data_IF_095458633965
#
_entry.id   IF_095458633965
#
_cell.length_a   1.000
_cell.length_b   1.000
_cell.length_c   1.000
_cell.angle_alpha   90.00
_cell.angle_beta   90.00
_cell.angle_gamma   90.00
#
_symmetry.space_group_name_H-M   'P 1'
#
loop_
_entity.id
_entity.type
_entity.pdbx_description
1 polymer ?
#
# COMPACT_ATOMS: atom_id res chain seq x y z
N UNK A 1 9.25 15.05 -0.41
CA UNK A 1 7.82 15.68 -0.31
C UNK A 1 7.48 15.11 -1.45
N UNK A 2 6.20 13.47 -0.85
CA UNK A 2 5.40 12.94 -1.98
C UNK A 2 4.70 13.53 -3.00
N UNK A 3 4.65 13.42 -4.33
CA UNK A 3 4.28 13.50 -5.48
C UNK A 3 2.60 13.72 -5.48
N UNK A 4 1.98 14.45 -5.70
CA UNK A 4 0.87 15.10 -5.45
C UNK A 4 0.17 14.85 -6.81
N UNK A 5 -0.36 13.98 -6.86
CA UNK A 5 -1.13 13.31 -8.20
C UNK A 5 -2.22 13.00 -8.57
N UNK A 6 -3.04 13.51 -9.69
CA UNK A 6 -4.89 13.05 -9.65
C UNK A 6 -4.43 11.60 -10.20
N UNK A 7 -5.22 10.73 -10.27
CA UNK A 7 -5.37 9.51 -10.48
C UNK A 7 -5.48 9.27 -11.88
N UNK A 8 -4.38 8.33 -13.08
CA UNK A 8 -4.93 8.80 -14.19
C UNK A 8 -4.16 9.82 -14.69
N UNK A 9 -3.09 9.97 -14.24
CA UNK A 9 -2.08 11.15 -14.43
C UNK A 9 -2.04 11.38 -16.30
N UNK A 10 -1.89 12.27 -17.02
CA UNK A 10 -1.50 12.72 -18.13
C UNK A 10 -0.74 13.94 -18.87
N UNK A 11 0.05 13.15 -19.38
CA UNK A 11 0.92 14.73 -19.86
C UNK A 11 -0.17 15.39 -21.05
N UNK A 12 -0.94 15.11 -21.21
CA UNK A 12 -2.46 16.21 -22.08
C UNK A 12 -2.78 17.20 -21.00
N UNK A 13 -2.94 16.75 -19.65
CA UNK A 13 -3.49 17.17 -19.22
C UNK A 13 -2.60 18.59 -18.48
N UNK A 14 -1.58 18.00 -17.69
CA UNK A 14 -0.21 19.16 -17.80
C UNK A 14 -0.39 19.90 -18.20
N UNK A 15 0.18 19.63 -19.78
CA UNK A 15 -0.02 21.03 -20.70
C UNK A 15 -0.77 21.00 -20.71
N UNK A 16 -2.64 21.29 -20.97
CA UNK A 16 -3.12 22.10 -20.77
C UNK A 16 -3.33 23.36 -19.29
N UNK A 17 -3.13 22.36 -18.14
CA UNK A 17 -2.99 23.32 -17.03
C UNK A 17 -1.95 24.22 -17.17
N UNK A 18 -0.58 23.77 -17.92
CA UNK A 18 0.22 24.83 -17.86
C UNK A 18 -0.30 26.32 -18.91
N UNK A 19 -0.68 25.94 -20.21
CA UNK A 19 -1.34 26.51 -20.36
C UNK A 19 -2.34 27.68 -20.36
N UNK A 20 -3.09 27.11 -19.13
CA UNK A 20 -4.16 27.96 -18.61
C UNK A 20 -3.38 28.79 -17.77
N UNK A 21 -2.32 28.70 -16.58
CA UNK A 21 -1.83 29.52 -16.15
C UNK A 21 -0.74 30.42 -16.81
N UNK A 22 -0.34 30.11 -17.74
CA UNK A 22 0.33 31.35 -18.85
C UNK A 22 -0.76 32.25 -19.07
N UNK A 23 -1.98 31.80 -19.23
CA UNK A 23 -3.01 33.05 -19.52
C UNK A 23 -3.77 33.66 -18.25
N UNK A 24 -3.72 32.80 -17.51
CA UNK A 24 -4.02 33.49 -16.15
C UNK A 24 -2.63 34.61 -16.00
N UNK A 25 -1.59 34.15 -15.58
CA UNK A 25 -1.00 35.36 -15.23
C UNK A 25 -0.84 36.18 -16.24
N UNK A 26 -0.49 36.53 -17.48
CA UNK A 26 -0.85 37.33 -18.51
C UNK A 26 -1.61 38.20 -18.30
N UNK A 27 -2.95 37.21 -17.81
CA UNK A 27 -3.85 38.43 -17.40
C UNK A 27 -4.05 38.65 -16.06
N UNK A 28 -2.89 38.96 -15.60
CA UNK A 28 -2.95 39.68 -13.92
C UNK A 28 -3.43 38.90 -13.10
N UNK A 29 -3.95 37.64 -13.15
CA UNK A 29 -5.06 37.00 -11.77
C UNK A 29 -4.26 36.44 -10.91
N UNK A 30 -4.78 37.00 -9.50
CA UNK A 30 -4.00 37.11 -8.36
C UNK A 30 -3.19 36.01 -7.77
N UNK A 31 -4.20 34.82 -8.08
CA UNK A 31 -4.02 33.44 -7.86
C UNK A 31 -3.06 32.94 -8.25
N UNK A 32 -3.10 33.18 -9.63
CA UNK A 32 -2.15 32.43 -10.34
C UNK A 32 -0.75 33.24 -10.09
N UNK A 33 -0.58 34.47 -9.84
CA UNK A 33 0.34 34.98 -9.62
C UNK A 33 1.15 34.49 -8.11
N UNK A 34 0.27 34.66 -6.83
CA UNK A 34 0.57 33.66 -5.75
C UNK A 34 1.27 32.62 -6.00
N UNK A 35 0.45 31.73 -6.82
CA UNK A 35 0.98 30.70 -7.38
C UNK A 35 2.46 30.33 -7.75
N UNK A 36 3.09 31.25 -8.77
CA UNK A 36 3.81 31.35 -9.40
C UNK A 36 5.29 31.95 -8.20
N UNK A 37 4.99 32.97 -7.64
CA UNK A 37 5.49 33.79 -7.01
C UNK A 37 6.18 32.13 -5.55
N UNK A 38 5.33 31.47 -5.17
CA UNK A 38 5.59 30.22 -4.51
C UNK A 38 6.48 28.93 -4.73
N UNK A 39 5.94 28.98 -6.12
CA UNK A 39 7.11 27.79 -6.70
C UNK A 39 8.00 27.75 -7.91
N UNK A 40 8.12 29.51 -8.69
CA UNK A 40 9.17 29.55 -9.28
C UNK A 40 10.28 30.68 -8.69
N UNK A 41 11.36 29.58 -9.45
CA UNK A 41 12.32 29.80 -8.60
C UNK A 41 12.94 31.49 -8.69
N UNK A 42 12.11 32.59 -9.22
CA UNK A 42 12.02 33.21 -9.47
C UNK A 42 11.34 34.60 -9.24
N UNK A 43 10.28 33.92 -8.27
CA UNK A 43 9.39 34.32 -7.76
C UNK A 43 8.39 35.14 -9.16
N UNK A 44 7.60 36.17 -8.12
CA UNK A 44 6.45 36.85 -9.42
C UNK A 44 7.34 37.35 -10.40
N UNK A 45 6.70 37.26 -11.88
CA UNK A 45 7.14 37.69 -13.10
C UNK A 45 7.11 39.47 -13.13
N UNK A 46 8.59 40.24 -13.54
CA UNK A 46 8.18 41.38 -13.22
C UNK A 46 7.18 42.09 -14.41
N UNK A 47 7.03 41.23 -15.35
CA UNK A 47 6.01 41.67 -16.48
C UNK A 47 5.52 40.38 -16.77
N UNK A 48 3.79 40.56 -16.27
CA UNK A 48 3.30 39.18 -16.40
C UNK A 48 2.86 38.99 -17.59
N UNK A 49 2.80 39.60 -18.70
CA UNK A 49 2.38 39.91 -20.21
C UNK A 49 3.55 38.98 -20.90
N UNK A 50 4.52 38.97 -20.25
CA UNK A 50 6.05 38.63 -21.16
C UNK A 50 5.81 36.70 -20.37
N UNK A 51 5.06 36.53 -19.47
CA UNK A 51 5.48 35.19 -18.93
C UNK A 51 5.05 33.91 -20.25
N UNK A 52 6.55 33.47 -19.75
CA UNK A 52 6.76 31.94 -21.01
C UNK A 52 6.25 30.70 -20.50
N UNK A 53 5.63 29.86 -21.62
CA UNK A 53 4.88 28.88 -21.31
C UNK A 53 6.05 27.80 -20.46
N UNK A 54 7.24 27.88 -20.96
CA UNK A 54 8.45 26.82 -19.89
C UNK A 54 8.50 27.36 -18.60
N UNK A 55 7.92 28.68 -18.44
CA UNK A 55 7.77 29.00 -17.04
C UNK A 55 6.36 28.41 -16.34
N UNK A 56 5.37 28.22 -16.93
CA UNK A 56 4.02 28.33 -16.46
C UNK A 56 4.13 26.33 -16.17
N UNK A 57 5.20 25.60 -17.01
CA UNK A 57 5.50 24.46 -16.97
C UNK A 57 6.13 24.05 -16.00
N UNK A 58 7.50 24.62 -15.32
CA UNK A 58 8.25 24.72 -14.52
C UNK A 58 7.25 24.56 -13.25
N UNK A 59 6.52 25.73 -13.00
CA UNK A 59 5.34 25.65 -12.03
C UNK A 59 4.92 24.35 -11.84
N UNK A 60 3.91 24.20 -12.66
CA UNK A 60 3.10 22.93 -12.75
C UNK A 60 3.63 21.77 -12.44
N UNK A 61 5.01 21.25 -12.77
CA UNK A 61 5.36 20.52 -11.99
C UNK A 61 5.88 20.32 -10.86
N UNK A 62 6.44 21.44 -10.36
CA UNK A 62 6.63 21.63 -8.94
C UNK A 62 5.52 21.41 -7.93
N UNK A 63 4.00 22.25 -8.60
CA UNK A 63 2.96 21.80 -7.95
C UNK A 63 2.91 20.85 -7.31
N UNK A 64 2.88 20.01 -8.37
CA UNK A 64 2.87 18.27 -8.03
C UNK A 64 4.01 17.19 -7.61
N UNK A 65 5.09 18.47 -7.48
CA UNK A 65 6.32 17.53 -6.70
C UNK A 65 7.24 17.14 -7.66
N UNK A 66 7.46 17.93 -8.53
CA UNK A 66 8.72 17.48 -9.66
C UNK A 66 9.32 18.53 -9.49
N UNK A 67 10.90 18.56 -9.50
CA UNK A 67 11.74 19.73 -9.39
C UNK A 67 12.07 20.03 -10.95
N UNK A 68 11.40 19.24 -11.63
CA UNK A 68 11.61 20.21 -13.77
C UNK A 68 10.32 19.31 -14.10
N UNK A 69 9.97 20.09 -15.50
CA UNK A 69 9.14 19.72 -16.22
C UNK A 69 9.56 18.62 -16.79
N UNK A 70 10.55 18.46 -17.25
CA UNK A 70 11.28 16.85 -17.96
C UNK A 70 11.19 15.58 -16.85
N UNK A 71 11.93 15.67 -15.78
CA UNK A 71 11.49 14.95 -14.92
C UNK A 71 9.81 14.33 -14.83
N UNK A 72 9.00 15.49 -14.75
CA UNK A 72 7.32 14.95 -14.39
C UNK A 72 7.55 14.16 -16.21
N UNK A 73 7.68 14.52 -17.56
CA UNK A 73 7.45 14.19 -18.64
C UNK A 73 8.26 12.64 -18.35
N UNK A 74 9.38 12.46 -17.87
CA UNK A 74 9.67 11.36 -17.99
C UNK A 74 9.18 9.86 -16.45
N UNK A 75 8.61 10.69 -15.97
CA UNK A 75 7.86 9.53 -14.87
C UNK A 75 6.31 9.51 -15.75
N UNK A 76 5.54 10.27 -16.27
CA UNK A 76 4.36 10.11 -16.90
C UNK A 76 4.17 9.22 -18.05
N UNK A 77 5.45 9.26 -18.80
CA UNK A 77 6.13 7.92 -19.98
C UNK A 77 5.74 6.84 -19.41
N UNK A 78 6.88 6.44 -18.36
CA UNK A 78 6.81 5.35 -17.57
C UNK A 78 5.76 5.02 -16.92
N UNK A 79 5.03 5.59 -16.30
CA UNK A 79 3.34 5.49 -15.68
C UNK A 79 2.53 4.90 -16.74
N UNK A 80 2.74 5.38 -17.84
CA UNK A 80 1.73 5.03 -19.02
C UNK A 80 1.56 3.70 -19.28
N UNK A 81 2.92 2.74 -19.33
CA UNK A 81 3.29 1.83 -18.98
C UNK A 81 3.40 0.88 -18.31
N UNK A 82 3.02 1.34 -16.86
CA UNK A 82 3.07 0.24 -15.79
C UNK A 82 1.73 0.59 -15.30
N UNK A 83 1.07 1.32 -15.88
CA UNK A 83 -0.10 1.70 -14.99
C UNK A 83 -1.29 0.62 -15.08
N UNK A 84 -1.85 0.17 -14.06
CA UNK A 84 -3.03 -1.05 -14.08
C UNK A 84 -3.96 -0.51 -13.05
N UNK A 85 -5.44 -0.82 -13.36
CA UNK A 85 -6.33 -0.68 -12.77
C UNK A 85 -6.70 -2.06 -12.18
N UNK A 86 -6.58 -2.44 -11.00
CA UNK A 86 -6.69 -3.83 -10.69
C UNK A 86 -8.23 -4.00 -10.31
N UNK A 87 -9.38 -3.09 -10.51
CA UNK A 87 -10.29 -2.81 -10.04
C UNK A 87 -11.47 -2.80 -10.95
N UNK A 88 -10.92 -2.97 -11.95
CA UNK A 88 -11.49 -3.19 -13.30
C UNK A 88 -12.29 -4.68 -13.42
N UNK A 89 -14.02 -5.07 -13.46
CA UNK A 89 -14.08 -6.62 -13.45
C UNK A 89 -14.33 -7.09 -14.75
N UNK A 90 -13.83 -8.29 -14.97
CA UNK A 90 -13.57 -8.98 -16.50
C UNK A 90 -14.39 -10.53 -16.29
N UNK A 91 -15.59 -10.14 -17.11
CA UNK A 91 -16.86 -11.23 -16.71
C UNK A 91 -16.92 -12.36 -17.83
N UNK A 92 -16.58 -12.44 -19.12
CA UNK A 92 -16.81 -13.11 -19.83
C UNK A 92 -16.13 -14.49 -20.25
N UNK A 93 -14.62 -14.63 -19.42
CA UNK A 93 -14.21 -16.16 -19.64
C UNK A 93 -14.06 -16.29 -18.23
N UNK A 94 -14.11 -17.65 -18.35
CA UNK A 94 -13.62 -18.60 -16.75
C UNK A 94 -12.15 -18.24 -16.37
N UNK A 95 -11.32 -18.12 -16.69
CA UNK A 95 -9.91 -17.74 -16.13
C UNK A 95 -9.65 -16.59 -15.81
N UNK A 96 -10.24 -15.65 -16.45
CA UNK A 96 -10.24 -14.43 -16.27
C UNK A 96 -10.85 -13.97 -15.08
N UNK A 97 -12.28 -14.51 -14.81
CA UNK A 97 -13.40 -14.27 -14.09
C UNK A 97 -12.32 -15.01 -12.38
N UNK A 98 -12.05 -16.26 -12.32
CA UNK A 98 -11.12 -17.06 -11.80
C UNK A 98 -9.91 -16.27 -11.34
N UNK A 99 -9.20 -15.59 -11.83
CA UNK A 99 -7.87 -14.70 -11.70
C UNK A 99 -8.59 -13.35 -11.00
N UNK A 100 -9.80 -13.03 -11.20
CA UNK A 100 -10.01 -12.08 -10.71
C UNK A 100 -10.67 -11.59 -8.99
N UNK A 101 -11.18 -13.14 -8.81
CA UNK A 101 -11.71 -13.57 -7.80
C UNK A 101 -10.74 -13.87 -6.55
N UNK A 102 -9.26 -14.58 -7.30
CA UNK A 102 -8.48 -15.48 -6.35
C UNK A 102 -7.09 -14.00 -5.89
N UNK A 103 -7.03 -13.37 -6.83
CA UNK A 103 -6.05 -12.61 -6.59
C UNK A 103 -6.44 -11.34 -5.63
N UNK A 104 -5.46 -11.04 -4.73
CA UNK A 104 -5.58 -9.41 -4.26
C UNK A 104 -5.69 -8.62 -5.01
N UNK A 105 -6.54 -7.70 -5.15
CA UNK A 105 -6.24 -6.28 -5.75
C UNK A 105 -6.20 -5.11 -4.22
N UNK A 106 -5.94 -5.18 -2.97
CA UNK A 106 -5.97 -3.89 -2.53
C UNK A 106 -7.50 -3.06 -3.15
N UNK A 107 -8.68 -3.47 -3.41
CA UNK A 107 -9.70 -2.67 -3.44
C UNK A 107 -10.73 -3.16 -2.28
N UNK A 108 -11.87 -2.30 -2.35
CA UNK A 108 -12.92 -2.35 -1.27
C UNK A 108 -13.46 -3.96 -1.53
N UNK A 109 -13.31 -4.25 -2.42
CA UNK A 109 -14.23 -5.62 -2.91
C UNK A 109 -13.03 -6.49 -2.40
N UNK A 110 -11.72 -6.78 -1.82
CA UNK A 110 -11.04 -7.71 -1.33
C UNK A 110 -11.80 -8.41 0.17
N UNK A 111 -11.44 -10.12 0.53
CA UNK A 111 -12.06 -10.54 1.24
C UNK A 111 -12.49 -12.21 0.88
N UNK A 112 -12.75 -13.05 2.04
CA UNK A 112 -12.24 -14.25 1.57
C UNK A 112 -13.65 -15.12 0.96
N UNK A 113 -14.81 -14.00 0.64
CA UNK A 113 -15.99 -14.18 0.28
C UNK A 113 -15.25 -14.60 -1.35
N UNK A 114 -14.38 -13.63 -2.10
CA UNK A 114 -14.15 -13.55 -3.26
C UNK A 114 -13.20 -14.73 -3.76
N UNK A 115 -12.16 -14.97 -2.65
CA UNK A 115 -11.47 -16.64 -2.42
C UNK A 115 -12.03 -17.99 -2.53
N UNK A 116 -12.87 -17.64 -1.84
CA UNK A 116 -13.93 -18.55 -1.90
C UNK A 116 -14.79 -18.91 -3.19
N UNK A 117 -15.27 -17.87 -3.88
CA UNK A 117 -15.95 -18.23 -5.03
C UNK A 117 -15.15 -18.16 -5.88
N UNK A 118 -13.54 -17.74 -6.08
CA UNK A 118 -12.75 -18.13 -6.93
C UNK A 118 -12.22 -19.91 -6.76
N UNK A 119 -12.36 -20.43 -5.49
CA UNK A 119 -12.27 -21.86 -5.24
C UNK A 119 -13.17 -22.69 -5.99
N UNK A 120 -14.79 -22.48 -5.94
CA UNK A 120 -15.71 -22.84 -6.25
C UNK A 120 -15.88 -23.27 -7.88
N UNK A 121 -14.92 -21.53 -8.81
CA UNK A 121 -14.88 -21.78 -9.91
C UNK A 121 -14.25 -22.88 -10.29
N UNK A 122 -12.78 -22.97 -9.79
CA UNK A 122 -11.42 -23.81 -9.92
C UNK A 122 -11.80 -25.34 -9.86
N UNK A 123 -12.91 -25.62 -8.72
CA UNK A 123 -13.26 -26.96 -8.47
C UNK A 123 -14.32 -27.39 -9.55
N UNK A 124 -15.11 -26.67 -10.15
CA UNK A 124 -16.04 -26.70 -11.58
C UNK A 124 -15.33 -26.64 -12.88
N UNK A 125 -13.60 -26.25 -12.64
CA UNK A 125 -13.32 -26.10 -13.96
C UNK A 125 -11.67 -26.34 -13.68
N UNK A 126 -11.71 -27.79 -13.12
CA UNK A 126 -10.37 -27.93 -12.78
C UNK A 126 -9.30 -28.29 -14.05
N UNK A 127 -9.39 -27.94 -15.18
CA UNK A 127 -9.26 -27.65 -16.66
C UNK A 127 -8.05 -26.54 -16.64
N UNK A 128 -8.48 -25.47 -15.92
CA UNK A 128 -8.39 -23.78 -16.07
C UNK A 128 -6.62 -23.58 -16.09
N UNK A 129 -5.71 -24.62 -14.65
CA UNK A 129 -4.41 -24.52 -15.22
C UNK A 129 -3.78 -24.89 -16.34
N UNK A 130 -4.23 -25.82 -16.85
CA UNK A 130 -4.27 -26.73 -18.00
C UNK A 130 -3.88 -25.98 -19.04
N UNK A 131 -5.19 -24.45 -19.04
CA UNK A 131 -5.49 -23.88 -20.28
C UNK A 131 -4.79 -22.48 -20.31
N UNK A 132 -4.00 -22.09 -18.46
CA UNK A 132 -3.95 -20.55 -18.88
C UNK A 132 -2.32 -21.17 -17.61
N UNK A 133 -1.18 -20.46 -18.22
CA UNK A 133 -0.13 -19.87 -17.34
C UNK A 133 -0.36 -19.37 -16.09
N UNK A 134 -0.78 -18.19 -16.05
CA UNK A 134 -1.45 -17.43 -14.86
C UNK A 134 -2.14 -17.96 -14.06
N UNK A 135 -3.21 -18.97 -14.57
CA UNK A 135 -4.14 -19.96 -13.48
C UNK A 135 -3.35 -20.77 -13.35
N UNK A 136 -2.59 -21.53 -13.63
CA UNK A 136 -1.72 -22.52 -12.89
C UNK A 136 -0.78 -21.60 -11.89
N UNK A 137 -0.28 -20.51 -12.22
CA UNK A 137 0.75 -19.99 -11.44
C UNK A 137 0.06 -19.05 -10.53
N UNK A 138 -1.32 -19.25 -10.20
CA UNK A 138 -2.14 -18.58 -8.96
C UNK A 138 -2.66 -19.73 -8.67
N UNK A 139 -2.64 -20.71 -8.63
CA UNK A 139 -2.96 -22.30 -7.87
C UNK A 139 -1.80 -23.25 -7.53
N UNK A 140 -0.31 -22.30 -7.37
CA UNK A 140 0.92 -22.99 -7.26
C UNK A 140 1.12 -24.20 -7.85
N UNK A 141 0.51 -24.74 -9.44
CA UNK A 141 0.78 -25.83 -10.46
C UNK A 141 2.39 -25.84 -10.53
N UNK A 142 3.07 -26.18 -10.13
CA UNK A 142 4.73 -26.37 -10.95
C UNK A 142 4.78 -26.92 -12.33
N UNK A 143 4.24 -28.60 -11.60
CA UNK A 143 3.82 -29.18 -13.53
C UNK A 143 3.36 -28.60 -14.17
N UNK A 144 1.75 -27.90 -14.22
CA UNK A 144 1.13 -26.83 -15.39
C UNK A 144 2.04 -26.13 -15.60
N UNK A 145 2.60 -24.93 -14.73
CA UNK A 145 3.49 -23.82 -15.03
C UNK A 145 5.00 -24.66 -16.22
N UNK A 146 5.23 -25.62 -15.47
CA UNK A 146 6.83 -26.35 -16.63
C UNK A 146 5.80 -26.89 -18.03
N UNK A 147 4.62 -27.09 -18.24
CA UNK A 147 4.35 -27.98 -18.95
C UNK A 147 4.29 -26.46 -20.32
N UNK A 148 3.93 -25.62 -19.65
CA UNK A 148 3.27 -23.93 -20.37
C UNK A 148 4.56 -23.33 -20.82
N UNK A 149 5.53 -23.32 -19.98
CA UNK A 149 6.86 -22.75 -20.42
C UNK A 149 7.70 -23.54 -21.52
N UNK A 150 7.49 -24.49 -21.10
CA UNK A 150 7.92 -25.80 -22.49
C UNK A 150 7.58 -25.49 -23.51
N UNK A 151 6.07 -25.51 -23.95
CA UNK A 151 5.82 -25.28 -25.05
C UNK A 151 5.89 -23.59 -25.53
N UNK A 152 5.86 -22.49 -24.20
CA UNK A 152 5.98 -21.13 -24.76
C UNK A 152 7.65 -20.84 -23.29
N UNK A 153 8.42 -20.14 -23.54
CA UNK A 153 9.48 -19.92 -22.81
C UNK A 153 9.25 -18.72 -22.57
N UNK A 154 9.01 -17.64 -23.14
CA UNK A 154 8.95 -16.42 -22.83
C UNK A 154 7.42 -16.02 -22.04
N UNK A 155 6.81 -16.75 -21.52
CA UNK A 155 5.63 -17.17 -21.13
C UNK A 155 5.85 -16.22 -19.98
N UNK A 156 6.95 -16.71 -19.18
CA UNK A 156 7.17 -16.45 -17.65
C UNK A 156 7.75 -15.02 -17.81
N UNK A 157 7.70 -14.38 -18.65
CA UNK A 157 8.32 -12.85 -18.39
C UNK A 157 6.94 -11.72 -19.19
N UNK A 158 5.92 -12.68 -20.00
CA UNK A 158 4.78 -11.73 -20.49
C UNK A 158 3.49 -11.82 -19.48
N UNK A 159 3.00 -10.14 -19.77
CA UNK A 159 2.00 -9.89 -19.21
C UNK A 159 0.32 -10.71 -19.88
N UNK A 160 -0.39 -10.87 -18.67
CA UNK A 160 -1.57 -10.92 -19.46
C UNK A 160 -2.66 -11.23 -18.23
N UNK A 161 -3.59 -12.50 -18.22
CA UNK A 161 -4.99 -12.27 -17.50
C UNK A 161 -6.11 -11.24 -17.34
N UNK A 162 -6.85 -10.95 -16.48
CA UNK A 162 -7.39 -9.61 -16.26
C UNK A 162 -6.55 -8.53 -16.12
N UNK A 163 -5.48 -8.55 -15.17
CA UNK A 163 -4.71 -7.30 -14.78
C UNK A 163 -3.74 -7.16 -15.74
N UNK A 164 -3.16 -7.67 -16.63
CA UNK A 164 -2.02 -7.76 -17.29
C UNK A 164 -1.08 -8.00 -16.39
N UNK A 165 -0.85 -8.97 -15.60
CA UNK A 165 0.11 -9.12 -14.70
C UNK A 165 1.12 -10.24 -14.93
N UNK A 166 2.09 -10.34 -14.67
CA UNK A 166 3.43 -11.52 -15.23
C UNK A 166 2.57 -12.86 -14.23
N UNK A 167 3.07 -13.69 -14.68
CA UNK A 167 2.73 -15.13 -13.53
C UNK A 167 3.14 -15.40 -12.64
N UNK A 168 3.89 -14.85 -12.04
CA UNK A 168 5.02 -14.39 -11.08
C UNK A 168 4.11 -13.45 -9.56
N UNK A 169 3.36 -12.64 -10.69
CA UNK A 169 2.93 -11.57 -9.57
C UNK A 169 0.99 -12.29 -9.41
N UNK A 170 0.49 -13.13 -10.32
CA UNK A 170 -0.59 -14.01 -10.04
C UNK A 170 -0.84 -14.97 -9.02
N UNK A 171 0.40 -15.67 -8.68
CA UNK A 171 1.53 -16.39 -7.91
C UNK A 171 1.47 -15.69 -6.82
N UNK A 172 1.92 -14.79 -6.64
CA UNK A 172 1.97 -13.97 -5.05
C UNK A 172 0.23 -13.25 -4.94
N UNK A 173 0.05 -13.05 -5.74
CA UNK A 173 -1.81 -11.98 -5.70
C UNK A 173 -2.71 -13.20 -5.24
N UNK A 174 -2.33 -14.34 -5.13
CA UNK A 174 -3.47 -15.44 -4.86
C UNK A 174 -3.75 -16.06 -3.21
N UNK A 175 -4.56 -15.60 -3.07
CA UNK A 175 -5.56 -16.10 -1.76
C UNK A 175 -6.10 -17.50 -1.72
N UNK A 176 -6.11 -18.72 -3.03
CA UNK A 176 -6.92 -19.72 -3.00
C UNK A 176 -5.67 -20.70 -2.65
N UNK A 177 -6.05 -21.93 -2.04
CA UNK A 177 -5.24 -22.73 -1.69
C UNK A 177 -4.36 -23.16 -2.66
N UNK A 178 -2.48 -22.92 -2.62
CA UNK A 178 -2.05 -23.51 -3.60
C UNK A 178 -1.49 -24.44 -3.26
N UNK A 179 -0.85 -25.48 -4.56
CA UNK A 179 -0.17 -26.33 -3.95
C UNK A 179 1.14 -26.19 -4.04
N UNK A 180 2.37 -25.96 -4.47
CA UNK A 180 3.56 -25.39 -4.32
C UNK A 180 4.14 -24.18 -4.48
N UNK A 181 3.77 -22.98 -4.06
CA UNK A 181 4.06 -21.45 -4.13
C UNK A 181 5.51 -21.42 -4.46
N UNK A 182 6.60 -21.67 -3.47
CA UNK A 182 8.03 -21.52 -3.64
C UNK A 182 8.69 -22.10 -4.72
N UNK A 183 8.60 -22.98 -5.25
CA UNK A 183 8.75 -23.72 -6.16
C UNK A 183 8.15 -23.55 -7.52
N UNK A 184 6.86 -23.18 -7.52
CA UNK A 184 6.65 -22.07 -8.52
C UNK A 184 7.18 -21.00 -9.11
N UNK A 185 7.05 -20.22 -8.10
CA UNK A 185 7.87 -19.17 -7.71
C UNK A 185 9.50 -19.41 -8.62
N UNK A 186 10.35 -20.03 -7.82
CA UNK A 186 11.85 -20.67 -8.61
C UNK A 186 11.55 -20.96 -10.12
N UNK A 187 10.60 -21.35 -10.20
CA UNK A 187 10.68 -22.21 -11.77
C UNK A 187 10.33 -21.04 -12.85
N UNK A 188 8.91 -19.82 -12.37
CA UNK A 188 9.25 -18.80 -12.88
C UNK A 188 10.52 -17.66 -13.00
N UNK A 189 10.73 -17.74 -11.90
CA UNK A 189 12.04 -17.10 -12.07
C UNK A 189 13.30 -17.67 -13.29
N UNK A 190 13.46 -18.71 -13.28
CA UNK A 190 14.62 -19.79 -13.55
C UNK A 190 14.31 -19.67 -15.33
N UNK A 191 12.87 -19.55 -15.44
CA UNK A 191 12.69 -18.97 -16.56
C UNK A 191 12.84 -17.77 -16.84
N UNK A 192 12.76 -16.68 -16.23
CA UNK A 192 13.11 -15.27 -16.26
C UNK A 192 12.22 -14.19 -16.17
N UNK A 193 11.22 -14.67 -15.27
CA UNK A 193 10.14 -14.01 -14.42
C UNK A 193 11.19 -12.95 -13.57
N UNK A 194 10.77 -11.81 -13.25
CA UNK A 194 11.49 -10.30 -12.65
C UNK A 194 11.00 -10.25 -11.35
N UNK A 195 11.71 -10.58 -10.32
CA UNK A 195 11.56 -10.80 -9.08
C UNK A 195 11.15 -9.13 -8.21
N UNK A 196 11.21 -8.27 -9.20
CA UNK A 196 10.57 -7.16 -8.99
C UNK A 196 9.91 -6.82 -9.52
N UNK A 197 8.80 -7.54 -10.10
CA UNK A 197 7.73 -7.22 -11.20
C UNK A 197 6.85 -6.55 -10.37
N UNK A 198 6.07 -5.57 -11.24
CA UNK A 198 5.06 -4.99 -10.25
C UNK A 198 4.47 -3.78 -11.15
N UNK A 199 3.58 -2.94 -10.58
CA UNK A 199 2.59 -2.14 -11.51
C UNK A 199 2.21 -0.75 -10.41
N UNK A 200 2.26 0.36 -11.24
CA UNK A 200 1.85 1.70 -10.63
C UNK A 200 0.01 1.58 -10.55
N UNK A 201 -0.34 1.53 -9.45
CA UNK A 201 -1.96 2.09 -8.97
C UNK A 201 -2.60 3.19 -9.84
N UNK A 202 -3.40 3.37 -10.91
CA UNK A 202 -3.53 4.43 -11.66
C UNK A 202 -2.57 5.37 -12.05
N UNK A 203 -1.47 4.79 -12.11
CA UNK A 203 -0.34 5.65 -12.46
C UNK A 203 0.16 6.47 -11.45
N UNK A 204 -0.09 6.21 -10.25
CA UNK A 204 0.55 7.08 -9.08
C UNK A 204 1.88 6.92 -8.45
N UNK A 205 2.52 6.71 -7.80
CA UNK A 205 4.43 6.72 -7.75
C UNK A 205 4.56 5.32 -7.52
N UNK A 206 3.68 5.13 -6.12
CA UNK A 206 4.13 4.51 -5.41
C UNK A 206 3.65 2.77 -6.09
N UNK A 207 4.66 2.12 -6.53
CA UNK A 207 4.47 0.85 -7.06
C UNK A 207 3.98 -0.55 -6.01
N UNK A 208 3.57 -1.39 -6.48
CA UNK A 208 2.78 -2.52 -5.87
C UNK A 208 3.68 -3.69 -6.78
N UNK A 209 4.14 -4.16 -5.82
CA UNK A 209 5.15 -5.35 -6.59
C UNK A 209 5.01 -6.80 -6.54
N UNK A 210 5.96 -7.35 -6.60
CA UNK A 210 5.37 -9.05 -6.10
C UNK A 210 5.75 -9.04 -4.22
N UNK A 211 6.85 -8.29 -3.88
CA UNK A 211 6.99 -8.24 -2.67
C UNK A 211 5.88 -7.94 -1.87
N UNK A 212 5.11 -6.63 -2.27
CA UNK A 212 3.99 -6.11 -1.81
C UNK A 212 2.73 -7.12 -1.46
N UNK A 213 3.04 -8.24 -2.21
CA UNK A 213 1.85 -9.12 -2.53
C UNK A 213 2.09 -10.44 -1.26
N UNK A 214 3.52 -10.62 -1.33
CA UNK A 214 3.86 -11.37 -0.61
C UNK A 214 3.23 -11.18 1.05
N UNK A 215 3.68 -10.08 1.69
CA UNK A 215 3.28 -9.17 2.61
C UNK A 215 2.11 -9.36 3.06
N UNK A 216 1.22 -8.65 1.96
CA UNK A 216 -0.12 -8.33 2.22
C UNK A 216 -0.42 -7.19 2.86
N UNK A 217 -1.38 -7.02 3.07
CA UNK A 217 -2.29 -6.13 4.06
C UNK A 217 -2.18 -4.80 3.83
N UNK A 218 -2.80 -3.97 4.67
CA UNK A 218 -2.94 -2.67 3.81
C UNK A 218 -4.42 -2.23 4.93
N UNK A 219 -4.81 -0.96 4.46
CA UNK A 219 -5.67 -0.02 4.51
C UNK A 219 -7.15 -1.11 5.01
N UNK A 220 -7.39 -2.31 4.57
CA UNK A 220 -8.60 -3.47 4.92
C UNK A 220 -8.54 -4.06 5.99
N UNK A 221 -7.17 -4.25 6.54
CA UNK A 221 -6.92 -5.28 7.64
C UNK A 221 -6.88 -6.40 6.77
N UNK A 222 -6.14 -7.13 7.92
CA UNK A 222 -5.79 -8.95 7.84
C UNK A 222 -6.54 -9.91 7.03
N UNK A 223 -7.69 -9.07 7.96
CA UNK A 223 -9.68 -9.87 7.83
C UNK A 223 -9.40 -10.14 5.88
N UNK A 224 -9.77 -8.74 5.27
CA UNK A 224 -10.05 -8.90 3.93
C UNK A 224 -8.60 -8.59 3.18
N UNK A 225 -7.56 -8.51 3.29
CA UNK A 225 -6.62 -7.67 2.76
C UNK A 225 -5.47 -9.06 3.06
N UNK A 226 -5.41 -10.33 3.40
CA UNK A 226 -4.56 -11.09 4.15
C UNK A 226 -3.25 -11.12 3.16
N UNK A 227 -1.88 -11.22 4.14
CA UNK A 227 -0.74 -11.96 3.56
C UNK A 227 -0.73 -13.07 2.61
N UNK A 228 0.19 -13.39 2.13
CA UNK A 228 -0.40 -14.41 1.20
C UNK A 228 0.00 -15.90 2.21
N UNK A 229 -0.50 -16.64 2.00
CA UNK A 229 -0.42 -18.00 2.96
C UNK A 229 0.86 -18.79 3.44
N UNK A 230 2.11 -18.78 2.40
CA UNK A 230 3.51 -18.48 2.73
C UNK A 230 4.47 -17.27 2.75
N UNK A 231 3.98 -16.50 2.98
CA UNK A 231 4.36 -14.73 2.32
C UNK A 231 6.09 -14.79 2.89
N UNK A 232 6.04 -15.62 4.10
CA UNK A 232 7.37 -15.23 4.52
C UNK A 232 8.51 -15.81 3.57
N UNK A 233 8.46 -17.33 3.10
CA UNK A 233 9.20 -18.34 2.48
C UNK A 233 9.38 -17.87 0.84
N UNK A 234 8.30 -16.89 0.81
CA UNK A 234 8.04 -16.71 -0.54
C UNK A 234 8.72 -15.23 -0.81
N UNK A 235 8.66 -14.25 0.15
CA UNK A 235 9.38 -13.24 0.21
C UNK A 235 10.81 -13.54 0.27
N UNK A 236 11.69 -14.43 0.96
CA UNK A 236 12.72 -14.52 1.48
C UNK A 236 12.97 -15.30 0.23
N UNK A 237 13.04 -16.31 -0.73
CA UNK A 237 13.25 -16.76 -2.04
C UNK A 237 12.97 -15.55 -3.25
N UNK A 238 12.34 -14.30 -3.21
CA UNK A 238 11.64 -13.68 -3.98
C UNK A 238 13.57 -12.74 -3.30
N UNK A 239 13.38 -12.60 -2.21
CA UNK A 239 15.00 -11.75 -1.81
C UNK A 239 15.95 -12.13 -2.74
N UNK A 240 16.13 -13.65 -2.17
CA UNK A 240 17.55 -14.67 -2.66
C UNK A 240 17.39 -14.19 -3.90
N UNK A 241 16.67 -14.28 -4.68
CA UNK A 241 16.51 -14.41 -6.21
C UNK A 241 16.77 -12.63 -6.75
N UNK A 242 16.80 -11.98 -6.10
CA UNK A 242 17.07 -10.33 -6.60
C UNK A 242 15.93 -9.44 -6.11
N UNK A 243 15.05 -9.67 -5.86
CA UNK A 243 14.05 -9.04 -5.45
C UNK A 243 14.95 -7.85 -4.45
N UNK A 244 14.45 -6.57 -4.68
CA UNK A 244 14.85 -5.36 -3.74
C UNK A 244 13.98 -5.11 -2.57
N UNK A 245 14.73 -5.07 -0.85
CA UNK A 245 14.45 -4.98 0.12
C UNK A 245 13.53 -3.76 0.49
N UNK A 246 13.71 -2.83 -0.52
CA UNK A 246 12.90 -1.01 -0.34
C UNK A 246 11.80 -1.14 -0.90
N UNK A 247 10.55 -1.94 -0.30
CA UNK A 247 9.49 -1.91 -0.69
C UNK A 247 8.46 -0.78 -0.05
N UNK A 248 8.36 0.23 -0.45
CA UNK A 248 8.09 1.18 0.21
C UNK A 248 6.10 0.78 0.56
N UNK A 249 5.61 0.13 -0.70
CA UNK A 249 4.09 -0.49 -0.37
C UNK A 249 3.84 -1.41 0.81
N UNK A 250 4.57 -2.31 0.52
CA UNK A 250 5.02 -3.27 1.84
C UNK A 250 5.09 -2.14 3.35
N UNK A 251 6.12 -1.44 3.42
CA UNK A 251 6.09 -0.75 4.31
C UNK A 251 4.97 -0.02 5.16
N UNK A 252 4.19 0.51 4.05
CA UNK A 252 2.74 1.34 4.01
C UNK A 252 1.66 0.53 4.81
N UNK A 253 1.73 -0.60 3.97
CA UNK A 253 0.36 -1.92 3.91
C UNK A 253 0.85 -2.41 5.57
N UNK A 254 2.50 -2.70 5.89
CA UNK A 254 2.28 -3.57 7.61
C UNK A 254 2.75 -2.58 8.49
N UNK A 255 3.07 -1.16 7.88
CA UNK A 255 2.90 -0.28 9.49
C UNK A 255 1.79 -0.05 10.75
N UNK A 256 0.21 -0.31 10.11
CA UNK A 256 -0.34 -0.23 11.06
C UNK A 256 -0.92 -1.46 12.50
N UNK A 257 0.18 -2.27 11.98
CA UNK A 257 -0.13 -3.28 13.57
C UNK A 257 0.83 -3.81 13.77
N UNK A 258 1.34 -3.73 15.24
CA UNK A 258 2.28 -4.02 15.71
C UNK A 258 2.99 -5.61 15.03
N UNK A 259 2.77 -6.26 14.24
CA UNK A 259 3.10 -7.59 13.66
C UNK A 259 4.54 -6.87 12.57
N UNK A 260 5.91 -7.00 13.00
CA UNK A 260 7.31 -6.81 12.84
C UNK A 260 7.67 -7.65 11.53
N UNK A 261 7.50 -8.80 11.09
CA UNK A 261 7.56 -9.87 10.53
C UNK A 261 8.69 -9.23 8.98
N UNK A 262 8.12 -8.33 8.49
CA UNK A 262 8.09 -8.03 7.26
C UNK A 262 9.29 -7.27 7.25
N UNK A 263 9.90 -6.76 8.47
CA UNK A 263 10.90 -5.71 8.55
C UNK A 263 12.11 -6.70 9.32
N UNK A 264 11.51 -8.05 10.39
CA UNK A 264 12.43 -8.82 10.48
C UNK A 264 13.57 -9.97 8.96
N UNK A 265 12.41 -9.96 7.69
CA UNK A 265 12.77 -10.61 6.69
C UNK A 265 13.21 -9.31 5.98
N UNK A 266 13.32 -7.72 5.97
CA UNK A 266 13.49 -6.99 4.90
C UNK A 266 14.98 -6.46 5.49
N UNK A 267 15.51 -5.95 6.65
CA UNK A 267 16.23 -5.13 7.31
C UNK A 267 17.89 -6.08 6.98
N UNK A 268 17.77 -7.49 7.95
CA UNK A 268 19.14 -8.10 6.80
C UNK A 268 19.05 -8.41 5.95
N UNK A 269 18.29 -8.04 4.76
CA UNK A 269 18.32 -8.03 3.26
C UNK A 269 19.06 -6.53 2.59
N UNK A 270 18.63 -5.95 3.75
CA UNK A 270 19.36 -4.26 3.41
C UNK A 270 18.27 -3.47 3.02
N UNK A 271 17.17 -3.74 3.71
CA UNK A 271 15.82 -2.56 3.82
C UNK A 271 16.49 -1.21 4.40
N UNK A 272 16.00 0.26 3.75
CA UNK A 272 16.75 1.02 3.99
C UNK A 272 18.53 1.86 3.60
N UNK A 273 18.77 0.70 3.20
CA UNK A 273 20.02 1.22 2.51
C UNK A 273 20.28 1.06 0.69
N UNK A 274 21.40 1.63 -0.02
CA UNK A 274 21.34 0.77 -1.49
C UNK A 274 20.74 2.14 -2.13
N UNK A 275 21.00 1.97 -3.57
CA UNK A 275 20.21 3.12 -4.59
C UNK A 275 19.03 3.47 -4.69
N UNK A 276 17.96 2.37 -3.64
CA UNK A 276 16.53 2.27 -3.98
C UNK A 276 16.23 1.12 -4.99
N UNK A 277 17.15 0.68 -5.77
CA UNK A 277 17.40 -0.27 -6.68
C UNK A 277 16.26 -0.15 -8.03
N UNK A 278 15.52 -0.86 -8.68
CA UNK A 278 15.05 -0.90 -10.14
C UNK A 278 13.84 -0.14 -10.01
N UNK A 279 12.96 -0.10 -9.18
CA UNK A 279 11.98 1.04 -9.23
C UNK A 279 12.49 2.22 -8.90
N UNK A 280 13.41 2.96 -8.03
CA UNK A 280 14.02 4.37 -8.10
C UNK A 280 14.77 4.42 -9.05
N UNK A 281 15.32 3.68 -9.76
CA UNK A 281 15.68 3.66 -11.34
C UNK A 281 14.63 4.27 -12.23
N UNK A 282 13.48 3.77 -12.47
CA UNK A 282 12.87 3.68 -13.49
C UNK A 282 11.52 4.85 -12.84
N UNK A 283 11.91 5.57 -11.48
CA UNK A 283 10.94 6.57 -11.32
C UNK A 283 11.66 7.81 -10.35
N UNK A 284 13.26 7.50 -10.18
CA UNK A 284 13.27 8.66 -10.09
C UNK A 284 12.80 9.11 -8.85
N UNK A 285 12.76 11.00 -8.56
CA UNK A 285 12.43 11.58 -7.20
C UNK A 285 11.14 11.40 -7.23
N UNK A 286 10.10 10.69 -8.15
CA UNK A 286 8.85 10.54 -7.47
C UNK A 286 8.59 9.35 -6.70
N UNK A 287 9.87 8.36 -6.57
CA UNK A 287 9.67 7.78 -4.91
C UNK A 287 10.67 8.15 -3.82
N UNK A 288 10.57 7.86 -2.74
CA UNK A 288 11.41 8.34 -1.69
C UNK A 288 12.51 7.36 -1.44
N UNK A 289 13.70 7.81 -1.12
CA UNK A 289 15.05 7.04 -1.02
C UNK A 289 14.64 5.98 0.41
N UNK A 290 15.47 5.44 0.44
CA UNK A 290 15.81 4.26 1.40
C UNK A 290 15.60 4.41 2.72
N UNK A 291 16.23 5.55 3.56
CA UNK A 291 16.46 6.18 4.50
C UNK A 291 15.21 7.01 4.77
N UNK A 292 14.11 7.41 3.45
CA UNK A 292 13.17 8.09 3.94
C UNK A 292 11.49 7.09 4.50
N UNK A 293 12.08 5.80 3.68
CA UNK A 293 11.32 4.56 3.64
C UNK A 293 11.47 4.45 5.39
N UNK A 294 12.66 4.42 5.60
CA UNK A 294 12.54 3.17 7.44
C UNK A 294 12.34 5.23 8.23
N UNK A 295 12.84 5.84 7.86
CA UNK A 295 12.49 7.41 8.56
C UNK A 295 11.16 7.03 8.96
N UNK A 296 10.18 7.00 7.52
CA UNK A 296 8.52 6.63 8.20
C UNK A 296 7.98 5.25 8.97
N UNK A 297 8.83 4.32 9.25
CA UNK A 297 8.85 3.47 10.39
C UNK A 297 8.86 3.72 11.32
N UNK A 298 9.91 4.46 11.71
CA UNK A 298 10.18 5.16 13.07
C UNK A 298 9.15 5.68 13.29
N UNK A 299 9.03 7.04 12.61
CA UNK A 299 8.12 8.05 13.13
C UNK A 299 6.74 7.18 13.22
N UNK A 300 6.47 6.48 12.64
CA UNK A 300 4.84 5.76 12.87
C UNK A 300 5.02 4.78 13.76
N UNK A 301 5.95 4.41 14.18
CA UNK A 301 6.59 3.15 15.44
C UNK A 301 6.52 4.46 16.80
N UNK A 302 7.18 5.31 16.70
CA UNK A 302 7.04 6.73 17.68
C UNK A 302 5.59 6.93 18.08
N UNK A 303 4.93 7.25 16.87
CA UNK A 303 3.60 7.91 17.44
C UNK A 303 2.49 6.97 17.48
N UNK A 304 2.74 5.66 17.35
CA UNK A 304 1.82 4.51 17.79
C UNK A 304 2.28 3.17 18.75
N UNK A 305 3.62 4.14 19.89
CA UNK A 305 4.06 3.33 20.94
C UNK A 305 4.34 1.82 20.59
N UNK A 306 5.03 1.82 19.16
CA UNK A 306 5.53 0.44 19.05
C UNK A 306 7.37 0.48 19.20
N UNK A 307 7.20 -0.15 20.74
CA UNK A 307 8.45 -0.40 21.24
C UNK A 307 9.33 -1.24 20.71
N UNK A 308 9.04 -2.56 20.32
CA UNK A 308 9.28 -3.46 19.81
C UNK A 308 10.17 -2.96 18.44
N UNK A 309 8.89 -2.39 17.71
CA UNK A 309 9.59 -2.03 15.74
C UNK A 309 10.96 -1.12 16.32
N UNK A 310 10.49 -0.29 17.25
CA UNK A 310 11.33 0.62 17.98
C UNK A 310 13.06 0.11 17.88
N UNK A 311 13.07 -0.97 19.14
CA UNK A 311 14.07 -1.33 18.90
C UNK A 311 14.57 -2.12 17.83
N UNK A 312 13.83 -2.81 17.34
CA UNK A 312 14.20 -3.60 16.32
C UNK A 312 15.06 -2.53 15.05
N UNK A 313 14.08 -1.65 14.64
CA UNK A 313 14.86 -0.39 13.82
C UNK A 313 15.94 0.07 14.11
N UNK A 314 16.38 0.36 15.83
CA UNK A 314 17.85 0.26 16.28
C UNK A 314 18.68 -0.42 16.32
N UNK A 315 18.81 -1.36 16.63
CA UNK A 315 19.41 -2.69 16.24
C UNK A 315 20.11 -2.74 14.74
N UNK A 316 19.36 -1.82 14.05
CA UNK A 316 19.71 -1.52 12.87
C UNK A 316 20.73 -0.13 12.34
N UNK A 317 21.04 0.52 12.89
CA UNK A 317 21.79 1.46 13.31
C UNK A 317 20.53 2.63 12.89
N UNK A 318 18.92 2.35 12.68
CA UNK A 318 18.33 3.14 12.57
C UNK A 318 17.78 4.14 13.68
N UNK A 319 19.01 4.65 14.56
CA UNK A 319 19.00 5.01 16.14
C UNK A 319 18.45 6.26 16.68
N UNK A 320 17.63 6.75 15.12
CA UNK A 320 17.67 8.55 15.74
C UNK A 320 16.74 8.73 14.50
N UNK A 321 15.15 8.56 15.29
CA UNK A 321 13.97 9.87 14.63
C UNK A 321 14.25 10.84 15.67
N UNK A 322 13.38 11.90 15.55
CA UNK A 322 14.04 13.01 16.59
C UNK A 322 14.13 12.50 18.27
N UNK A 323 14.48 13.33 18.99
CA UNK A 323 14.07 13.43 20.58
C UNK A 323 13.24 13.48 20.82
N UNK A 324 12.64 12.74 21.64
CA UNK A 324 10.85 12.25 22.01
C UNK A 324 10.01 13.34 22.11
N UNK A 325 10.39 14.70 22.20
CA UNK A 325 9.62 15.87 22.34
C UNK A 325 9.17 16.56 21.48
N UNK A 326 9.37 16.26 19.87
CA UNK A 326 9.18 16.26 18.93
C UNK A 326 8.26 15.86 17.78
N UNK A 327 6.43 15.99 17.50
CA UNK A 327 5.44 15.41 16.79
C UNK A 327 6.29 15.62 15.42
N UNK A 328 6.08 14.03 15.42
CA UNK A 328 5.79 13.66 13.90
C UNK A 328 5.15 14.86 12.98
N UNK A 329 5.80 15.03 11.89
CA UNK A 329 4.79 15.88 10.70
C UNK A 329 3.26 16.07 10.64
N UNK A 330 2.81 14.43 11.10
CA UNK A 330 1.75 14.00 11.25
C UNK A 330 0.86 13.86 12.20
N UNK A 331 1.57 14.39 13.48
CA UNK A 331 1.02 14.48 15.11
C UNK A 331 0.49 15.59 15.30
N UNK A 332 0.32 16.27 14.79
CA UNK A 332 -0.56 17.70 15.96
C UNK A 332 -1.61 17.78 14.48
N UNK A 333 -2.59 17.48 14.29
CA UNK A 333 -3.78 17.74 13.98
C UNK A 333 -4.26 18.13 15.95
N UNK A 334 -4.22 19.55 15.98
CA UNK A 334 -4.56 19.99 17.75
C UNK A 334 -6.44 19.79 17.43
N UNK A 335 -7.14 19.44 16.78
CA UNK A 335 -8.51 19.15 16.93
C UNK A 335 -8.40 17.63 17.55
N UNK A 336 -7.68 16.72 16.87
CA UNK A 336 -7.76 15.46 17.60
C UNK A 336 -8.04 14.94 19.18
N UNK A 337 -8.57 14.24 19.34
CA UNK A 337 -9.03 13.92 20.74
C UNK A 337 -7.60 13.14 21.82
N UNK A 338 -7.28 13.49 22.67
CA UNK A 338 -5.65 12.45 23.15
C UNK A 338 -6.06 11.19 22.97
N UNK A 339 -7.08 10.31 23.09
CA UNK A 339 -7.29 8.84 22.57
C UNK A 339 -6.65 8.81 20.68
N UNK A 340 -6.98 9.75 20.52
CA UNK A 340 -6.12 9.38 18.64
C UNK A 340 -4.45 9.46 18.87
N UNK A 341 -3.71 9.90 20.11
CA UNK A 341 -2.66 9.52 20.34
C UNK A 341 -1.76 8.15 21.11
N UNK A 342 -2.91 8.03 21.43
CA UNK A 342 -2.92 6.70 22.96
C UNK A 342 -3.30 5.22 22.32
N UNK A 343 -2.68 5.13 20.81
CA UNK A 343 -2.93 3.31 20.28
C UNK A 343 -1.94 2.72 20.74
N UNK A 344 -1.54 2.50 21.96
CA UNK A 344 -1.33 1.12 22.91
C UNK A 344 -1.77 1.18 24.25
N UNK A 345 -1.83 -0.73 24.49
CA UNK A 345 -2.44 -1.00 25.79
C UNK A 345 -1.65 0.46 26.93
N UNK A 346 -0.71 0.50 26.75
CA UNK A 346 -0.23 1.45 27.92
C UNK A 346 -0.30 2.86 27.52
N UNK A 347 -0.77 3.21 26.57
CA UNK A 347 -1.02 4.95 26.38
C UNK A 347 -2.53 4.96 26.85
N UNK A 348 -3.84 3.47 26.35
CA UNK A 348 -4.69 4.17 26.31
C UNK A 348 -4.89 3.69 28.25
N UNK A 349 -4.02 2.67 28.43
CA UNK A 349 -3.95 2.54 30.18
C UNK A 349 -3.54 4.42 31.04
N UNK A 350 -2.74 4.61 30.33
CA UNK A 350 -2.27 5.81 30.93
C UNK A 350 -3.37 7.14 30.99
N UNK A 351 -3.52 7.37 29.68
CA UNK A 351 -5.31 8.35 29.53
C UNK A 351 -6.08 8.17 30.46
N UNK A 352 -6.76 6.28 30.74
CA UNK A 352 -7.42 6.33 31.53
C UNK A 352 -7.51 6.71 33.19
N UNK A 353 -6.35 6.32 33.29
CA UNK A 353 -5.53 6.74 35.11
C UNK A 353 -5.64 8.29 35.08
N UNK A 354 -5.39 9.29 33.94
CA UNK A 354 -5.56 10.60 33.41
C UNK A 354 -7.30 10.97 33.29
N UNK A 355 -8.20 10.23 33.63
CA UNK A 355 -9.17 10.58 33.57
C UNK A 355 -9.89 11.00 31.86
N UNK A 356 -9.34 10.32 31.08
CA UNK A 356 -9.37 11.20 29.38
C UNK A 356 -10.01 10.12 28.94
N UNK A 357 -11.03 10.78 27.75
CA UNK A 357 -12.24 10.00 27.36
C UNK A 357 -12.11 8.89 26.11
N UNK A 358 -11.95 7.71 26.35
CA UNK A 358 -11.76 6.95 25.53
C UNK A 358 -12.44 6.44 24.38
N UNK A 359 -14.01 6.96 24.61
CA UNK A 359 -15.15 7.08 23.59
C UNK A 359 -15.14 8.33 22.63
N UNK A 360 -14.23 9.24 22.72
CA UNK A 360 -14.26 10.65 21.91
C UNK A 360 -14.05 9.94 20.39
N UNK A 361 -14.41 11.17 19.76
CA UNK A 361 -14.77 10.92 17.96
C UNK A 361 -12.73 10.87 17.69
N UNK A 362 -12.55 10.21 16.45
CA UNK A 362 -11.59 10.41 16.03
C UNK A 362 -12.19 9.88 14.81
N UNK A 363 -12.47 11.23 13.86
CA UNK A 363 -13.21 10.95 12.62
C UNK A 363 -13.84 10.31 12.30
N UNK A 364 -14.92 10.05 13.01
CA UNK A 364 -16.32 9.80 12.87
C UNK A 364 -16.57 8.32 13.41
N UNK A 365 -15.45 7.97 14.11
CA UNK A 365 -15.37 6.58 15.16
C UNK A 365 -14.30 6.40 16.13
N UNK A 366 -14.76 5.46 17.08
CA UNK A 366 -13.48 5.52 18.00
C UNK A 366 -12.87 4.92 18.01
N UNK A 367 -11.44 4.76 18.98
CA UNK A 367 -10.17 3.95 18.68
C UNK A 367 -10.69 2.74 19.16
N UNK A 368 -11.97 2.35 19.78
CA UNK A 368 -12.28 0.62 19.84
C UNK A 368 -12.51 -0.04 18.32
N UNK A 369 -13.40 0.76 17.62
CA UNK A 369 -13.49 0.79 15.67
C UNK A 369 -12.58 0.48 15.37
N UNK A 370 -11.59 1.53 15.20
CA UNK A 370 -10.36 1.30 14.55
C UNK A 370 -9.48 0.13 14.99
N UNK A 371 -9.30 -0.21 16.24
CA UNK A 371 -8.71 -1.35 16.42
C UNK A 371 -9.46 -2.86 16.46
N UNK A 372 -10.60 -2.66 16.63
CA UNK A 372 -11.72 -3.50 15.93
C UNK A 372 -11.08 -4.03 14.69
N UNK A 373 -11.02 -3.45 13.57
CA UNK A 373 -11.15 -2.90 12.47
C UNK A 373 -9.39 -3.79 11.89
N UNK A 374 -8.39 -3.66 12.33
CA UNK A 374 -7.35 -3.62 11.89
C UNK A 374 -6.73 -5.26 12.56
N UNK A 375 -7.80 -5.65 13.96
CA UNK A 375 -7.74 -6.83 14.27
C UNK A 375 -6.79 -6.75 15.37
N UNK A 376 -6.69 -5.66 15.74
CA UNK A 376 -5.55 -5.50 17.27
C UNK A 376 -6.35 -6.35 18.91
N UNK A 377 -6.48 -7.31 19.62
CA UNK A 377 -7.19 -7.78 19.99
C UNK A 377 -6.34 -7.56 20.92
N UNK A 378 -4.65 -6.93 21.44
CA UNK A 378 -4.27 -6.43 22.71
C UNK A 378 -4.84 -5.10 23.14
N UNK A 379 -4.95 -4.15 21.88
CA UNK A 379 -5.82 -2.93 22.34
C UNK A 379 -7.22 -2.74 22.36
N UNK A 380 -7.76 -3.75 21.87
CA UNK A 380 -9.35 -4.13 22.30
C UNK A 380 -9.59 -4.21 23.54
N UNK A 381 -8.65 -5.36 23.76
CA UNK A 381 -8.44 -5.20 25.65
C UNK A 381 -8.22 -4.47 26.62
N UNK A 382 -7.35 -3.98 25.95
CA UNK A 382 -7.10 -2.89 27.06
C UNK A 382 -7.99 -1.45 26.72
N UNK A 383 -8.47 -1.18 25.89
CA UNK A 383 -9.45 -0.53 25.85
C UNK A 383 -10.57 -0.75 26.54
N UNK A 384 -11.23 -2.00 26.67
CA UNK A 384 -12.54 -2.58 26.87
C UNK A 384 -11.90 -2.91 29.07
N UNK A 385 -10.88 -3.06 29.00
CA UNK A 385 -10.45 -3.22 30.57
C UNK A 385 -10.61 -1.39 31.48
N UNK A 386 -10.56 -0.46 30.88
CA UNK A 386 -10.14 1.19 30.78
C UNK A 386 -11.38 1.61 30.80
N UNK A 387 -12.76 1.11 30.60
CA UNK A 387 -14.00 0.83 30.44
C UNK A 387 -14.31 1.85 28.85
N UNK A 388 -13.67 1.44 27.93
CA UNK A 388 -14.34 1.99 26.57
C UNK A 388 -15.67 1.32 26.66
N UNK A 389 -16.45 2.23 26.04
CA UNK A 389 -17.99 1.92 25.67
C UNK A 389 -17.72 0.61 24.34
N UNK A 390 -18.16 -0.50 24.39
CA UNK A 390 -18.31 -1.40 22.98
C UNK A 390 -19.76 -1.43 22.24
N UNK A 391 -20.64 -0.63 22.56
CA UNK A 391 -21.68 -0.84 21.81
C UNK A 391 -21.83 0.80 20.87
N UNK A 392 -20.43 1.66 21.19
CA UNK A 392 -20.99 2.94 20.76
C UNK A 392 -20.96 3.26 19.05
N UNK A 393 -21.60 3.95 17.77
CA UNK A 393 -22.21 3.76 16.94
C UNK A 393 -21.40 4.76 16.04
N UNK A 394 -20.51 4.64 15.43
CA UNK A 394 -19.64 5.41 14.35
C UNK A 394 -20.41 5.69 13.16
N UNK A 395 -20.40 7.42 12.88
CA UNK A 395 -20.64 8.08 12.20
C UNK A 395 -21.40 8.39 10.58
N UNK A 396 -19.94 6.94 10.20
CA UNK A 396 -20.90 6.78 8.56
C UNK A 396 -21.84 5.52 8.59
N UNK A 397 -21.94 4.52 9.00
CA UNK A 397 -22.54 3.63 8.95
C UNK A 397 -22.91 2.90 9.78
N UNK A 398 -22.94 4.07 11.43
CA UNK A 398 -23.81 3.32 12.02
C UNK A 398 -23.50 2.03 12.99
N UNK A 399 -22.04 1.64 12.39
CA UNK A 399 -21.97 0.25 13.05
C UNK A 399 -21.23 0.30 14.33
N UNK A 400 -21.01 -0.79 15.28
CA UNK A 400 -20.28 -0.87 16.61
C UNK A 400 -18.96 -1.36 16.03
N UNK A 401 -17.96 -1.26 17.23
CA UNK A 401 -16.91 -2.07 16.83
C UNK A 401 -16.88 -3.34 16.68
N UNK A 402 -18.01 -3.99 17.27
CA UNK A 402 -17.99 -5.15 16.71
C UNK A 402 -18.63 -5.51 15.58
N UNK A 403 -19.10 -4.78 14.78
CA UNK A 403 -19.76 -4.56 13.64
C UNK A 403 -18.44 -4.06 12.69
N UNK A 404 -17.39 -3.40 12.85
CA UNK A 404 -16.60 -3.24 12.02
C UNK A 404 -15.57 -4.68 12.12
N UNK A 405 -15.52 -4.91 13.36
CA UNK A 405 -14.69 -6.57 13.62
C UNK A 405 -15.18 -7.51 12.37
N UNK A 406 -16.61 -8.00 12.21
CA UNK A 406 -17.09 -8.21 11.63
C UNK A 406 -16.97 -8.28 10.02
N UNK A 407 -17.14 -7.07 9.95
CA UNK A 407 -16.77 -6.53 8.81
C UNK A 407 -15.09 -6.65 8.05
N UNK A 408 -14.41 -6.55 8.81
CA UNK A 408 -13.01 -6.68 8.67
C UNK A 408 -12.52 -7.97 8.13
N UNK A 409 -13.48 -8.92 8.81
CA UNK A 409 -13.20 -10.31 9.01
C UNK A 409 -12.43 -10.48 10.00
N UNK A 410 -11.99 -9.41 11.01
CA UNK A 410 -11.20 -10.06 12.36
C UNK A 410 -11.85 -10.46 13.54
N UNK A 411 -11.65 -12.14 13.08
CA UNK A 411 -12.45 -12.85 13.86
C UNK A 411 -11.66 -13.03 15.64
N UNK A 412 -10.70 -12.96 15.37
CA UNK A 412 -10.28 -12.67 16.85
C UNK A 412 -10.53 -11.39 17.74
N UNK A 413 -10.95 -10.40 17.09
CA UNK A 413 -11.20 -9.02 17.69
C UNK A 413 -12.81 -9.19 18.19
N UNK A 414 -13.66 -9.83 16.74
CA UNK A 414 -15.20 -9.91 17.31
C UNK A 414 -15.05 -10.89 18.41
N UNK A 415 -14.61 -11.59 18.42
CA UNK A 415 -14.86 -12.96 19.97
C UNK A 415 -14.46 -12.41 21.05
N UNK A 416 -13.76 -11.55 20.98
CA UNK A 416 -13.09 -11.03 22.33
C UNK A 416 -14.43 -9.86 22.78
N UNK A 417 -14.66 -9.01 21.43
CA UNK A 417 -16.15 -8.10 21.89
C UNK A 417 -17.16 -8.97 22.30
N UNK A 418 -17.28 -9.83 21.53
CA UNK A 418 -18.69 -10.95 21.94
C UNK A 418 -18.80 -10.95 23.27
N UNK A 419 -17.83 -11.69 23.80
CA UNK A 419 -17.34 -12.07 25.27
C UNK A 419 -17.90 -11.27 26.58
N UNK A 420 -17.27 -9.69 26.06
CA UNK A 420 -17.36 -8.60 26.63
C UNK A 420 -18.87 -8.08 26.59
N UNK A 421 -19.49 -8.36 26.06
CA UNK A 421 -21.13 -7.62 25.87
C UNK A 421 -22.34 -8.75 26.51
N UNK A 422 -21.32 -9.82 27.21
CA UNK A 422 -22.56 -10.52 27.59
C UNK A 422 -21.66 -10.49 29.22
N UNK A 423 -21.18 -10.16 29.68
CA UNK A 423 -20.73 -9.71 31.05
C UNK A 423 -20.39 -8.68 31.67
#
# INVERSE_FOLDING_TARGET
MAPSLPNNPSLERFRRDARRLQRAVRDSDSEALALVSRLHPAGTPADPAAFALTAAQHVVAREVGFSSWLRLQAYLRTAEQLRRDPTVTVDDDPVARFLSLACLTYSQGDGPDRWAAADQILRANPELPARSLYAAAAVGDVDAVRRHLDNHPRGATEQGGPFGWTALFHLAASRVPQRDPVGTARLLIDAGADPNAGYLWLGLPTPFTVLTLCFGEGEAGPGRQPRHPVGDDLAAELIHRGADPNDAQTLYNRMFSRDDVHLRILLPAGLGRGDGGPWHRRLGEALETPDEMVQRQVDWARDHGFTKRLELLASYGFTTGRPASSPSPWRANPSEPPIASAGTPAGVRALAAAGGDLDADVGGHTMLHHAAWIGDVELVEALLECGANPDVRDAAHGATPLGWAEHGHAQATAETLRVRRRT
#
